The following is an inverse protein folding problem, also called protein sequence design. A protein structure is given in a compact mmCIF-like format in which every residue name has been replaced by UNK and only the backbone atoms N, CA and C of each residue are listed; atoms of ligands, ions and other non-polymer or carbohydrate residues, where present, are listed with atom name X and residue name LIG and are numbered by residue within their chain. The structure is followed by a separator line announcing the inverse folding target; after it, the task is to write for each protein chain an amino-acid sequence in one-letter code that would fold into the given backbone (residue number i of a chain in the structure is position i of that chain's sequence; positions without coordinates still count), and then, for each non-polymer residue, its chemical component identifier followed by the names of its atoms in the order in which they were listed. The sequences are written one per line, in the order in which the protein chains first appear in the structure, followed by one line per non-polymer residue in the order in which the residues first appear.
data_IF_596998740673
#
_entry.id   IF_596998740673
#
_cell.length_a   1.000
_cell.length_b   1.000
_cell.length_c   1.000
_cell.angle_alpha   90.00
_cell.angle_beta   90.00
_cell.angle_gamma   90.00
#
_symmetry.space_group_name_H-M   'P 1'
#
loop_
_entity.id
_entity.type
_entity.pdbx_description
1 polymer ?
#
# COMPACT_ATOMS: atom_id res chain seq x y z
N UNK A 1 -33.81 57.38 -37.42
CA UNK A 1 -33.63 56.18 -37.22
C UNK A 1 -33.93 55.55 -35.73
N UNK A 2 -34.52 55.52 -34.75
CA UNK A 2 -34.41 55.35 -33.07
C UNK A 2 -33.64 53.83 -33.19
N UNK A 3 -32.38 54.06 -32.41
CA UNK A 3 -32.09 52.55 -31.93
C UNK A 3 -32.84 52.22 -30.84
N UNK A 4 -32.71 51.33 -30.60
CA UNK A 4 -33.60 50.58 -29.23
C UNK A 4 -32.35 50.04 -28.03
N UNK A 5 -32.17 50.69 -26.79
CA UNK A 5 -31.52 49.87 -26.11
C UNK A 5 -32.20 49.40 -25.42
N UNK A 6 -31.69 47.52 -25.70
CA UNK A 6 -32.28 46.55 -24.35
C UNK A 6 -31.89 46.51 -23.27
N UNK A 7 -32.49 46.35 -22.42
CA UNK A 7 -31.91 46.67 -20.64
C UNK A 7 -31.53 45.03 -20.40
N UNK A 8 -30.85 44.77 -19.70
CA UNK A 8 -29.91 43.69 -19.37
C UNK A 8 -30.51 43.23 -18.07
N UNK A 9 -31.14 42.13 -18.16
CA UNK A 9 -31.66 41.45 -16.58
C UNK A 9 -30.48 41.14 -15.24
N UNK A 10 -30.94 41.62 -14.29
CA UNK A 10 -30.24 41.76 -13.13
C UNK A 10 -30.25 39.85 -12.51
N UNK A 11 -29.20 39.88 -12.70
CA UNK A 11 -28.91 38.12 -11.86
C UNK A 11 -29.39 38.34 -10.31
N UNK A 12 -29.99 37.57 -9.68
CA UNK A 12 -30.46 37.39 -7.84
C UNK A 12 -29.45 36.92 -7.51
N UNK A 13 -28.70 37.54 -6.62
CA UNK A 13 -27.60 36.96 -5.63
C UNK A 13 -27.79 35.69 -5.14
N UNK A 14 -26.97 35.33 -5.57
CA UNK A 14 -26.11 33.20 -4.85
C UNK A 14 -26.67 33.36 -3.84
N UNK A 15 -27.43 32.14 -3.24
CA UNK A 15 -27.64 31.55 -1.72
C UNK A 15 -26.51 30.99 -1.76
N UNK A 16 -25.47 32.04 -0.93
CA UNK A 16 -24.63 31.25 -0.48
C UNK A 16 -24.39 31.07 1.08
N UNK A 17 -25.08 31.53 2.04
CA UNK A 17 -25.95 31.80 3.48
C UNK A 17 -26.22 30.44 4.38
N UNK A 18 -26.82 29.56 3.54
CA UNK A 18 -27.28 28.57 4.07
C UNK A 18 -26.51 27.16 3.92
N UNK A 19 -25.62 26.93 3.68
CA UNK A 19 -24.82 25.95 3.14
C UNK A 19 -23.83 26.05 4.74
N UNK A 20 -23.26 27.60 4.55
CA UNK A 20 -22.39 27.59 6.07
C UNK A 20 -22.91 27.05 7.53
N UNK A 21 -24.10 27.98 7.63
CA UNK A 21 -25.07 27.60 8.73
C UNK A 21 -25.57 26.15 9.42
N UNK A 22 -25.25 24.99 7.76
CA UNK A 22 -25.35 23.88 8.13
C UNK A 22 -24.39 23.34 8.36
N UNK A 23 -22.99 23.41 7.91
CA UNK A 23 -21.85 22.57 8.68
C UNK A 23 -20.94 23.43 9.48
N UNK A 24 -21.71 24.38 10.19
CA UNK A 24 -21.35 24.89 11.68
C UNK A 24 -21.98 23.71 12.66
N UNK A 25 -23.74 23.67 12.59
CA UNK A 25 -23.90 23.02 13.28
C UNK A 25 -24.04 21.37 13.10
N UNK A 26 -22.82 20.76 12.13
CA UNK A 26 -22.55 19.26 12.18
C UNK A 26 -21.87 19.05 12.33
N UNK A 27 -20.29 20.29 12.33
CA UNK A 27 -19.28 20.17 13.46
C UNK A 27 -19.63 20.52 15.03
N UNK A 28 -20.78 21.07 15.57
CA UNK A 28 -20.81 21.10 16.80
C UNK A 28 -21.37 19.76 17.29
N UNK A 29 -22.52 19.16 16.97
CA UNK A 29 -23.30 18.03 16.86
C UNK A 29 -21.83 16.67 16.50
N UNK A 30 -20.74 16.73 16.14
CA UNK A 30 -19.91 15.62 16.12
C UNK A 30 -18.84 16.28 17.28
N UNK A 31 -18.66 17.25 17.71
CA UNK A 31 -17.65 16.90 19.15
C UNK A 31 -18.59 16.76 20.46
N UNK A 32 -19.74 16.98 20.27
CA UNK A 32 -21.22 17.35 21.19
C UNK A 32 -20.62 15.23 21.69
N UNK A 33 -20.83 14.62 20.72
CA UNK A 33 -20.98 12.96 19.95
C UNK A 33 -19.78 12.18 20.43
N UNK A 34 -18.68 13.35 20.00
CA UNK A 34 -17.12 12.64 20.00
C UNK A 34 -16.74 12.82 21.46
N UNK A 35 -16.59 14.03 22.24
CA UNK A 35 -16.79 13.99 23.37
C UNK A 35 -17.09 13.16 24.49
N UNK A 36 -18.29 13.44 24.48
CA UNK A 36 -19.19 12.29 25.28
C UNK A 36 -18.92 10.61 25.10
N UNK A 37 -18.74 10.21 23.81
CA UNK A 37 -17.95 8.95 23.80
C UNK A 37 -16.50 8.63 24.26
N UNK A 38 -15.59 9.71 24.45
CA UNK A 38 -14.30 9.55 24.66
C UNK A 38 -14.40 9.66 25.76
N UNK A 39 -14.85 10.71 27.07
CA UNK A 39 -15.41 10.63 28.14
C UNK A 39 -16.05 8.90 28.95
N UNK A 40 -16.68 8.19 28.18
CA UNK A 40 -17.05 6.56 28.57
C UNK A 40 -15.61 6.04 27.91
N UNK A 41 -15.10 6.74 27.24
CA UNK A 41 -13.80 5.77 27.43
C UNK A 41 -12.89 6.10 27.96
N UNK A 42 -12.31 6.90 28.25
CA UNK A 42 -11.56 7.40 29.13
C UNK A 42 -11.93 6.74 31.15
N UNK A 43 -13.09 6.83 30.93
CA UNK A 43 -13.58 6.64 32.41
C UNK A 43 -13.77 4.75 32.30
N UNK A 44 -14.29 3.57 31.44
CA UNK A 44 -14.07 2.80 31.02
C UNK A 44 -12.69 2.28 31.60
N UNK A 45 -11.76 2.48 30.60
CA UNK A 45 -10.19 1.94 30.08
C UNK A 45 -9.18 2.77 31.03
N UNK A 46 -9.42 3.75 31.50
CA UNK A 46 -8.37 4.20 31.86
C UNK A 46 -7.73 5.04 30.35
N UNK A 47 -6.59 6.25 31.43
CA UNK A 47 -6.44 6.93 29.56
C UNK A 47 -4.96 6.35 28.89
N UNK A 48 -3.89 5.54 30.10
CA UNK A 48 -3.26 4.83 29.20
C UNK A 48 -3.60 3.57 28.77
N UNK A 49 -4.40 3.17 28.66
CA UNK A 49 -4.94 2.19 27.74
C UNK A 49 -5.82 2.87 26.78
N UNK A 50 -6.22 3.45 26.42
CA UNK A 50 -6.87 4.31 25.35
C UNK A 50 -5.57 4.04 24.09
N UNK A 51 -5.61 2.83 23.49
CA UNK A 51 -4.18 2.31 22.90
C UNK A 51 -4.89 1.89 21.42
N UNK A 52 -5.08 3.07 20.40
CA UNK A 52 -5.62 2.79 19.44
C UNK A 52 -4.64 2.40 18.16
N UNK A 53 -4.89 2.11 16.98
CA UNK A 53 -4.10 1.47 15.70
C UNK A 53 -2.93 2.39 15.55
N UNK A 54 -2.14 1.63 15.16
CA UNK A 54 -0.80 2.89 14.13
C UNK A 54 -1.54 3.48 13.39
N UNK A 55 -2.19 2.30 12.44
CA UNK A 55 -3.16 2.60 11.25
C UNK A 55 -4.41 2.50 10.82
N UNK A 56 -4.93 3.36 10.10
CA UNK A 56 -5.98 3.18 9.49
C UNK A 56 -6.68 3.13 8.15
N UNK A 57 -6.68 1.86 7.37
CA UNK A 57 -7.14 2.31 6.31
C UNK A 57 -8.63 2.19 6.05
N UNK A 58 -9.14 3.24 5.48
CA UNK A 58 -11.01 3.94 5.27
C UNK A 58 -11.28 3.28 4.16
N UNK A 59 -11.60 2.12 3.38
CA UNK A 59 -12.03 1.14 2.64
C UNK A 59 -13.39 1.87 2.09
N UNK A 60 -13.49 3.07 1.15
CA UNK A 60 -14.58 3.47 0.23
C UNK A 60 -14.98 2.62 -0.77
N UNK A 61 -16.18 2.74 -1.29
CA UNK A 61 -16.75 2.24 -2.45
C UNK A 61 -17.76 2.11 -2.71
N UNK A 62 -18.03 2.10 -4.13
CA UNK A 62 -20.27 2.00 -4.30
C UNK A 62 -20.29 0.38 -3.81
N UNK A 63 -21.99 -0.36 -3.78
CA UNK A 63 -22.29 -1.15 -3.99
C UNK A 63 -21.73 -2.19 -5.09
N UNK A 64 -20.97 -2.88 -4.80
CA UNK A 64 -20.72 -3.37 -6.34
C UNK A 64 -19.27 -3.56 -7.01
N UNK A 65 -18.51 -1.95 -5.77
CA UNK A 65 -17.38 -1.76 -6.14
C UNK A 65 -16.59 -2.90 -5.97
N UNK A 66 -16.54 -3.71 -5.03
CA UNK A 66 -15.52 -5.19 -5.23
C UNK A 66 -14.85 -5.28 -3.49
N UNK A 67 -15.73 -4.29 -2.77
CA UNK A 67 -15.07 -4.05 -1.52
C UNK A 67 -14.64 -5.56 -0.42
N UNK A 68 -15.95 -6.38 -0.42
CA UNK A 68 -15.70 -7.32 0.32
C UNK A 68 -14.57 -8.68 -0.93
N UNK A 69 -14.52 -8.57 -2.05
CA UNK A 69 -13.21 -9.28 -2.50
C UNK A 69 -12.62 -8.71 -2.48
N UNK A 70 -11.49 -7.54 -2.30
CA UNK A 70 -10.05 -6.99 -2.43
C UNK A 70 -9.83 -6.93 -0.44
N UNK A 71 -10.83 -6.79 0.31
CA UNK A 71 -10.31 -6.59 1.73
C UNK A 71 -9.08 -7.30 2.19
N UNK A 72 -9.33 -8.67 2.35
CA UNK A 72 -8.78 -9.97 2.35
C UNK A 72 -6.68 -9.33 1.72
N UNK A 73 -7.30 -9.23 0.21
CA UNK A 73 -5.78 -8.56 -0.51
C UNK A 73 -5.07 -7.81 -0.36
N UNK A 74 -6.11 -6.56 0.66
CA UNK A 74 -5.64 -4.91 1.05
C UNK A 74 -4.91 -5.61 2.38
N UNK A 75 -5.36 -6.10 3.13
CA UNK A 75 -5.37 -6.84 4.82
C UNK A 75 -3.58 -7.19 4.15
N UNK A 76 -3.45 -8.12 3.35
CA UNK A 76 -2.45 -9.28 3.59
C UNK A 76 -1.49 -8.34 3.14
N UNK A 77 -1.72 -7.39 1.51
CA UNK A 77 -0.59 -6.77 0.97
C UNK A 77 0.03 -5.43 2.11
N UNK A 78 -1.04 -5.22 2.72
CA UNK A 78 0.00 -4.00 4.19
C UNK A 78 0.68 -5.23 5.19
N UNK A 79 0.31 -6.09 5.50
CA UNK A 79 0.95 -7.48 6.53
C UNK A 79 0.13 -6.91 7.52
N UNK A 80 -1.62 -6.79 7.65
CA UNK A 80 -2.65 -6.54 8.42
C UNK A 80 -3.37 -8.19 8.71
N UNK A 81 -2.92 -8.77 10.01
CA UNK A 81 -3.37 -9.68 10.42
C UNK A 81 -4.61 -10.04 11.30
N UNK A 82 -5.27 -8.95 11.04
CA UNK A 82 -6.60 -8.59 12.14
C UNK A 82 -7.45 -8.52 11.19
N UNK A 83 -8.89 -9.18 11.73
CA UNK A 83 -9.98 -9.33 10.39
C UNK A 83 -10.43 -7.36 10.25
N UNK A 84 -11.10 -7.26 9.26
CA UNK A 84 -11.69 -6.04 8.97
C UNK A 84 -12.88 -5.83 9.91
N UNK A 85 -12.57 -4.41 10.60
CA UNK A 85 -14.09 -4.11 10.96
C UNK A 85 -15.21 -3.65 9.82
N UNK A 86 -16.14 -4.38 10.05
CA UNK A 86 -17.36 -3.90 9.32
C UNK A 86 -18.32 -3.56 9.94
N UNK A 87 -18.72 -1.84 9.18
CA UNK A 87 -19.73 -1.08 10.03
C UNK A 87 -20.80 -2.13 10.36
N UNK A 88 -21.16 -2.58 8.86
CA UNK A 88 -22.72 -3.06 9.10
C UNK A 88 -22.87 -4.34 10.14
N UNK A 89 -21.55 -5.28 10.52
CA UNK A 89 -21.72 -6.53 11.02
C UNK A 89 -21.55 -5.63 12.61
N UNK A 90 -21.25 -4.67 12.78
CA UNK A 90 -21.12 -3.85 14.11
C UNK A 90 -22.35 -3.19 14.35
N UNK A 91 -23.11 -2.82 13.65
CA UNK A 91 -24.84 -2.65 13.70
C UNK A 91 -25.41 -3.66 14.11
N UNK A 92 -25.21 -4.95 14.01
CA UNK A 92 -25.87 -6.43 14.03
C UNK A 92 -25.06 -6.70 15.69
N UNK A 93 -24.56 -6.39 16.37
CA UNK A 93 -23.94 -6.71 17.22
C UNK A 93 -24.58 -7.31 18.55
N UNK A 94 -24.96 -7.56 19.63
CA UNK A 94 -25.58 -7.93 20.79
C UNK A 94 -26.01 -6.51 21.74
N UNK A 95 -25.25 -5.95 21.57
CA UNK A 95 -24.86 -4.02 21.64
C UNK A 95 -25.84 -3.32 20.98
N UNK A 96 -25.67 -3.21 19.42
CA UNK A 96 -26.42 -2.72 18.83
C UNK A 96 -28.05 -2.96 18.95
N UNK A 97 -28.14 -4.35 19.00
CA UNK A 97 -29.78 -4.69 18.87
C UNK A 97 -30.38 -4.68 20.10
N UNK A 98 -29.60 -4.40 21.43
CA UNK A 98 -30.05 -4.02 22.97
C UNK A 98 -30.58 -2.38 22.24
N UNK A 99 -29.53 -1.62 21.95
CA UNK A 99 -30.29 -0.05 21.23
C UNK A 99 -31.16 0.03 20.35
N UNK A 100 -31.49 -0.81 19.64
CA UNK A 100 -32.48 -0.61 18.92
C UNK A 100 -33.92 -1.21 19.40
N UNK A 101 -33.67 -2.13 20.28
CA UNK A 101 -34.73 -2.65 21.02
C UNK A 101 -35.25 -2.27 22.18
N UNK A 102 -34.41 -1.42 22.85
CA UNK A 102 -34.67 -0.02 23.44
C UNK A 102 -35.65 1.30 22.84
N UNK A 103 -35.90 0.94 21.65
CA UNK A 103 -36.62 2.24 20.65
C UNK A 103 -35.71 3.14 20.11
N UNK A 104 -34.35 2.83 20.56
CA UNK A 104 -33.47 3.57 20.03
C UNK A 104 -32.64 3.85 18.41
N UNK A 105 -32.80 4.68 17.87
CA UNK A 105 -32.07 4.98 16.42
C UNK A 105 -30.88 4.95 16.49
N UNK A 106 -29.76 3.50 15.59
CA UNK A 106 -28.64 3.85 15.49
C UNK A 106 -27.96 5.12 14.68
N UNK A 107 -27.42 6.11 15.17
CA UNK A 107 -27.04 7.13 15.37
C UNK A 107 -25.55 7.47 15.11
N UNK A 108 -25.03 8.28 14.56
CA UNK A 108 -23.87 8.69 14.17
C UNK A 108 -22.73 8.07 15.69
N UNK A 109 -23.69 8.73 16.94
CA UNK A 109 -23.32 8.59 18.25
C UNK A 109 -23.03 7.26 18.79
N UNK A 110 -23.73 6.33 18.28
CA UNK A 110 -23.42 5.10 18.68
C UNK A 110 -22.43 3.98 17.95
N UNK A 111 -22.93 4.37 16.41
CA UNK A 111 -21.80 4.23 15.45
C UNK A 111 -20.33 3.98 15.73
N UNK A 112 -20.37 5.69 16.82
CA UNK A 112 -18.40 5.98 17.02
C UNK A 112 -18.13 5.09 18.35
N UNK A 113 -19.09 5.16 18.99
CA UNK A 113 -19.11 4.46 20.48
C UNK A 113 -18.80 2.95 20.32
N UNK A 114 -19.12 2.16 19.31
CA UNK A 114 -19.25 0.77 19.31
C UNK A 114 -17.70 0.49 18.37
N UNK A 115 -17.35 1.45 17.31
CA UNK A 115 -16.40 2.06 16.39
C UNK A 115 -15.08 1.64 17.32
N UNK A 116 -14.85 2.86 18.26
CA UNK A 116 -13.64 2.90 19.18
C UNK A 116 -13.71 2.31 20.40
N UNK A 117 -14.87 1.28 20.57
CA UNK A 117 -14.21 0.31 21.65
C UNK A 117 -13.97 -1.09 20.90
N UNK A 118 -14.29 -0.83 19.51
CA UNK A 118 -13.73 -2.40 18.58
C UNK A 118 -12.31 -2.23 18.50
N UNK A 119 -11.56 -0.93 18.17
CA UNK A 119 -10.77 -0.23 17.76
C UNK A 119 -9.10 -0.14 19.06
N UNK A 120 -9.90 -0.27 20.52
CA UNK A 120 -9.24 -0.61 21.51
C UNK A 120 -8.55 -2.03 21.95
N UNK A 121 -9.26 -2.90 20.60
CA UNK A 121 -9.23 -4.35 21.15
C UNK A 121 -7.45 -4.62 20.40
N UNK A 122 -6.64 -5.58 21.43
CA UNK A 122 -5.20 -5.72 21.13
C UNK A 122 -4.51 -6.25 19.35
N UNK A 123 -5.93 -6.69 18.98
CA UNK A 123 -5.39 -7.41 17.85
C UNK A 123 -5.42 -6.21 16.04
N UNK A 124 -5.82 -5.01 17.16
CA UNK A 124 -5.70 -3.64 15.82
C UNK A 124 -4.75 -2.83 16.15
N UNK A 125 -3.70 -3.25 16.83
CA UNK A 125 -2.65 -2.40 17.71
C UNK A 125 -1.70 -1.75 16.37
N UNK A 126 -1.70 -3.45 15.26
CA UNK A 126 -0.65 -2.76 14.35
C UNK A 126 -1.31 -2.27 13.22
N UNK A 127 -2.62 -2.42 12.84
CA UNK A 127 -3.57 -1.68 11.72
C UNK A 127 -4.97 -2.08 11.72
N UNK A 128 -5.83 -1.27 11.22
CA UNK A 128 -7.02 -2.02 10.92
C UNK A 128 -7.54 -1.53 9.42
N UNK A 129 -8.60 -2.35 8.97
CA UNK A 129 -9.40 -2.14 7.61
C UNK A 129 -10.97 -1.80 8.06
N UNK A 130 -11.37 -0.36 8.13
CA UNK A 130 -12.63 0.22 8.09
C UNK A 130 -13.65 0.11 6.81
N UNK A 131 -14.52 -0.90 6.91
CA UNK A 131 -15.40 -1.32 5.59
C UNK A 131 -16.81 -0.35 5.85
N UNK A 132 -16.97 0.68 5.36
CA UNK A 132 -18.17 1.44 5.31
C UNK A 132 -17.85 2.37 6.35
N UNK A 133 -17.21 3.11 6.66
CA UNK A 133 -16.61 4.01 7.54
C UNK A 133 -15.64 5.08 7.05
N UNK A 134 -15.58 6.38 6.98
CA UNK A 134 -17.08 7.44 7.35
C UNK A 134 -18.35 7.23 6.38
N UNK A 135 -19.38 7.08 6.67
CA UNK A 135 -20.65 7.54 6.14
C UNK A 135 -21.41 9.02 5.90
N UNK A 136 -21.46 9.95 7.15
CA UNK A 136 -21.89 11.12 7.23
C UNK A 136 -20.41 12.15 7.18
N UNK A 137 -20.30 13.56 7.31
CA UNK A 137 -19.69 14.33 7.55
C UNK A 137 -19.29 14.38 9.50
N UNK A 138 -20.88 13.90 9.85
CA UNK A 138 -20.37 13.84 11.55
C UNK A 138 -19.30 12.88 11.87
N UNK A 139 -19.58 11.63 11.10
CA UNK A 139 -18.19 10.73 11.31
C UNK A 139 -17.02 10.98 10.66
N UNK A 140 -16.71 11.78 9.36
CA UNK A 140 -16.08 12.59 9.35
C UNK A 140 -15.10 13.63 10.41
N UNK A 141 -15.82 14.47 10.78
CA UNK A 141 -15.43 15.24 12.06
C UNK A 141 -14.97 14.13 13.42
N UNK A 142 -15.62 13.63 13.45
CA UNK A 142 -14.97 12.65 14.44
C UNK A 142 -14.00 11.91 14.40
N UNK A 143 -13.88 11.39 13.64
CA UNK A 143 -12.34 10.36 12.62
C UNK A 143 -11.49 12.04 13.00
N UNK A 144 -11.29 13.14 12.61
CA UNK A 144 -9.86 14.35 13.02
C UNK A 144 -10.19 14.43 14.53
N UNK A 145 -11.52 14.68 15.21
CA UNK A 145 -11.48 14.46 17.07
C UNK A 145 -10.31 13.37 16.92
N UNK A 146 -10.63 12.20 16.83
CA UNK A 146 -10.14 11.05 17.22
C UNK A 146 -8.30 10.84 16.95
N UNK A 147 -7.80 11.36 15.60
CA UNK A 147 -6.35 11.54 15.34
C UNK A 147 -5.99 12.38 15.98
N UNK A 148 -6.42 13.86 16.21
CA UNK A 148 -5.98 14.67 17.35
C UNK A 148 -6.17 14.24 18.49
N UNK A 149 -7.23 13.54 19.36
CA UNK A 149 -6.77 12.88 20.81
C UNK A 149 -5.76 11.57 20.61
N UNK A 150 -5.76 11.47 19.93
CA UNK A 150 -4.36 10.13 19.63
C UNK A 150 -2.80 11.11 19.88
N UNK A 151 -2.99 12.25 18.85
CA UNK A 151 -1.77 13.02 18.79
C UNK A 151 -1.23 13.56 20.29
N UNK A 152 -2.76 14.19 21.03
CA UNK A 152 -2.78 14.53 22.45
C UNK A 152 -2.21 13.17 23.05
N UNK A 153 -2.68 12.10 23.23
CA UNK A 153 -2.00 10.79 24.12
C UNK A 153 -0.58 10.68 23.69
N UNK A 154 -0.09 10.79 22.39
CA UNK A 154 1.48 10.67 22.01
C UNK A 154 2.32 11.58 22.78
N UNK A 155 1.71 12.59 22.60
CA UNK A 155 2.45 14.33 23.01
C UNK A 155 3.01 14.09 25.02
N UNK A 156 1.45 13.19 25.67
CA UNK A 156 1.38 13.02 27.05
C UNK A 156 2.41 12.15 27.60
N UNK A 157 2.35 10.84 26.82
CA UNK A 157 3.11 9.91 27.11
C UNK A 157 4.49 10.14 26.62
N UNK A 158 4.54 10.50 25.92
CA UNK A 158 6.39 10.64 25.27
C UNK A 158 7.41 11.21 26.21
N UNK A 159 8.72 10.32 26.01
CA UNK A 159 9.68 9.95 27.16
C UNK A 159 9.26 9.39 27.94
N UNK A 160 7.71 8.79 28.35
CA UNK A 160 7.74 7.43 29.31
C UNK A 160 8.14 6.31 28.61
N UNK A 161 7.95 4.95 29.78
CA UNK A 161 7.58 3.44 29.46
C UNK A 161 6.76 3.08 28.06
N UNK A 162 5.26 3.99 28.36
CA UNK A 162 4.56 4.32 27.84
C UNK A 162 4.29 4.50 26.09
N UNK A 163 5.57 4.74 26.13
CA UNK A 163 5.38 5.65 24.67
C UNK A 163 5.46 4.69 23.73
N UNK A 164 5.73 3.38 23.88
CA UNK A 164 6.08 2.17 22.89
C UNK A 164 4.76 1.90 22.12
N UNK A 165 3.22 2.45 23.13
CA UNK A 165 2.16 2.12 22.53
C UNK A 165 0.90 3.45 22.29
N UNK A 166 1.91 4.33 22.19
CA UNK A 166 1.34 5.47 21.52
C UNK A 166 2.18 6.17 20.34
N UNK A 167 1.80 5.61 19.09
CA UNK A 167 2.44 5.62 17.85
C UNK A 167 1.81 6.32 16.99
N UNK A 168 2.92 7.48 16.30
CA UNK A 168 2.41 7.97 15.29
C UNK A 168 1.37 7.59 14.34
N UNK A 169 -0.03 8.33 14.41
CA UNK A 169 -1.35 7.19 13.38
C UNK A 169 -0.70 7.84 11.92
N UNK A 170 -1.17 6.99 11.15
CA UNK A 170 -1.27 7.13 9.83
C UNK A 170 -2.73 6.91 8.88
N UNK A 171 -2.95 7.41 8.15
CA UNK A 171 -4.42 7.11 7.68
C UNK A 171 -4.43 7.09 6.49
N UNK A 172 -5.05 5.94 5.69
CA UNK A 172 -5.21 5.65 4.00
C UNK A 172 -6.39 5.47 3.96
N UNK A 173 -7.21 6.16 3.31
CA UNK A 173 -8.49 6.75 2.30
C UNK A 173 -8.14 5.61 1.02
N UNK A 174 -9.04 4.19 1.09
CA UNK A 174 -9.18 3.78 -0.30
C UNK A 174 -10.36 3.41 -0.87
N UNK A 175 -10.25 4.07 -1.71
CA UNK A 175 -11.56 3.89 -2.58
C UNK A 175 -11.44 3.38 -3.94
N UNK A 176 -12.56 2.08 -4.12
CA UNK A 176 -12.27 1.32 -4.95
C UNK A 176 -13.69 2.24 -5.82
N UNK A 177 -13.17 2.41 -7.57
CA UNK A 177 -14.38 3.21 -7.88
C UNK A 177 -14.60 2.13 -9.18
N UNK A 178 -15.71 2.36 -9.38
CA UNK A 178 -16.75 1.47 -10.22
C UNK A 178 -17.58 2.78 -10.79
N UNK A 179 -17.92 2.95 -12.15
CA UNK A 179 -19.11 3.34 -12.36
C UNK A 179 -20.38 2.88 -11.95
N UNK A 180 -21.88 3.85 -12.30
CA UNK A 180 -23.07 3.19 -11.92
C UNK A 180 -23.64 2.27 -12.80
N UNK A 181 -23.44 1.43 -13.88
CA UNK A 181 -24.03 0.64 -15.12
C UNK A 181 -23.03 -0.80 -14.24
N UNK A 182 -21.32 -0.31 -14.37
CA UNK A 182 -20.81 -1.35 -13.88
C UNK A 182 -21.25 -1.80 -12.31
N UNK A 183 -21.41 -1.21 -11.44
CA UNK A 183 -21.50 -0.91 -10.05
C UNK A 183 -23.65 -2.00 -10.03
N UNK A 184 -24.31 -1.65 -10.77
CA UNK A 184 -25.40 -2.29 -10.68
C UNK A 184 -25.40 -3.64 -11.93
N UNK A 185 -24.59 -3.65 -12.53
CA UNK A 185 -24.47 -4.88 -13.56
C UNK A 185 -24.13 -5.89 -12.45
N UNK A 186 -23.15 -5.82 -11.66
CA UNK A 186 -22.21 -6.38 -10.32
C UNK A 186 -23.35 -6.89 -9.89
N UNK A 187 -23.90 -6.19 -8.91
CA UNK A 187 -25.15 -6.53 -8.09
C UNK A 187 -25.98 -7.26 -8.62
N UNK A 188 -26.74 -6.93 -9.79
CA UNK A 188 -27.94 -7.93 -10.14
C UNK A 188 -27.09 -9.54 -10.48
N UNK A 189 -25.90 -9.33 -11.33
CA UNK A 189 -25.12 -10.47 -11.77
C UNK A 189 -24.57 -11.08 -9.73
N UNK A 190 -24.79 -10.90 -9.13
CA UNK A 190 -24.68 -11.39 -7.45
C UNK A 190 -25.82 -11.58 -7.36
N UNK A 191 -26.90 -10.93 -7.26
CA UNK A 191 -28.18 -11.65 -7.31
C UNK A 191 -28.75 -13.16 -8.27
N UNK A 192 -28.54 -13.04 -9.46
CA UNK A 192 -28.29 -14.54 -9.92
C UNK A 192 -27.75 -15.40 -9.39
N UNK A 193 -26.49 -15.48 -9.27
CA UNK A 193 -25.87 -16.02 -8.46
C UNK A 193 -26.45 -16.98 -7.09
N UNK A 194 -26.46 -15.83 -6.20
CA UNK A 194 -26.64 -16.30 -5.10
C UNK A 194 -28.58 -16.93 -5.20
N UNK A 195 -28.99 -16.52 -6.41
CA UNK A 195 -30.08 -16.92 -6.80
C UNK A 195 -30.55 -18.53 -7.03
N UNK A 196 -29.13 -19.29 -7.58
CA UNK A 196 -29.04 -19.97 -8.15
C UNK A 196 -28.44 -21.60 -7.24
N UNK A 197 -27.62 -20.59 -6.80
CA UNK A 197 -27.26 -21.43 -5.63
C UNK A 197 -28.09 -21.78 -4.49
N UNK A 198 -28.92 -20.46 -4.16
CA UNK A 198 -29.82 -21.00 -2.95
C UNK A 198 -31.15 -22.11 -3.14
N UNK A 199 -31.27 -22.20 -4.71
CA UNK A 199 -32.14 -23.23 -5.21
C UNK A 199 -31.35 -24.76 -5.56
N UNK A 200 -30.11 -24.33 -5.77
CA UNK A 200 -29.41 -25.56 -5.38
C UNK A 200 -29.50 -26.29 -4.86
N UNK A 201 -29.46 -25.27 -3.05
CA UNK A 201 -28.98 -25.66 -1.60
C UNK A 201 -30.23 -26.30 -0.97
N UNK A 202 -31.32 -25.72 -1.79
CA UNK A 202 -32.73 -26.04 -1.69
C UNK A 202 -33.30 -27.78 -1.79
N UNK A 203 -32.74 -27.74 -2.86
CA UNK A 203 -33.18 -29.03 -4.21
C UNK A 203 -31.66 -30.23 -3.23
N UNK A 204 -30.16 -30.09 -3.54
CA UNK A 204 -29.94 -30.56 -2.48
C UNK A 204 -29.99 -31.07 -1.39
N UNK A 205 -30.47 -29.74 -0.58
CA UNK A 205 -30.97 -30.38 0.95
C UNK A 205 -29.24 -29.93 1.51
N UNK A 206 -28.12 -29.72 0.82
CA UNK A 206 -26.55 -29.77 1.18
C UNK A 206 -25.60 -28.33 0.67
N UNK A 207 -25.68 -27.56 1.71
CA UNK A 207 -24.94 -26.09 1.78
C UNK A 207 -25.61 -25.52 2.69
N UNK A 208 -25.13 -24.41 2.78
CA UNK A 208 -25.70 -22.62 3.44
C UNK A 208 -26.38 -21.90 2.47
N UNK A 209 -27.44 -21.19 2.76
CA UNK A 209 -28.23 -20.21 2.25
C UNK A 209 -27.42 -18.97 2.35
N UNK A 210 -26.80 -18.77 0.81
CA UNK A 210 -26.63 -17.48 1.06
C UNK A 210 -27.64 -16.04 1.60
N UNK A 211 -27.32 -15.20 1.88
CA UNK A 211 -27.82 -13.88 2.13
C UNK A 211 -28.74 -13.11 0.50
N UNK A 212 -29.55 -13.25 0.59
CA UNK A 212 -30.43 -12.82 -0.70
C UNK A 212 -30.90 -10.84 0.07
N UNK A 213 -29.74 -10.40 -0.61
CA UNK A 213 -30.51 -8.87 -0.73
C UNK A 213 -31.14 -7.99 -2.04
N UNK A 214 -32.28 -7.62 -1.40
CA UNK A 214 -33.44 -7.20 -2.49
C UNK A 214 -32.51 -6.20 -3.46
N UNK A 215 -31.91 -5.13 -3.17
CA UNK A 215 -30.90 -4.17 -3.81
C UNK A 215 -30.26 -5.38 -4.83
N UNK A 216 -30.30 -6.69 -5.15
CA UNK A 216 -29.57 -7.40 -5.76
C UNK A 216 -30.47 -7.99 -7.42
N UNK A 217 -31.76 -8.24 -6.36
CA UNK A 217 -32.62 -8.30 -7.64
C UNK A 217 -33.71 -7.29 -8.39
N UNK A 218 -33.77 -6.13 -8.15
CA UNK A 218 -34.14 -4.71 -8.38
C UNK A 218 -33.39 -3.43 -8.96
N UNK A 219 -33.45 -3.76 -10.47
CA UNK A 219 -32.24 -2.59 -10.40
C UNK A 219 -32.46 -1.10 -10.41
N UNK A 220 -33.79 -0.77 -10.04
CA UNK A 220 -34.32 0.44 -9.48
C UNK A 220 -33.73 0.86 -8.36
N UNK A 221 -33.62 -0.37 -7.06
CA UNK A 221 -33.07 -0.03 -6.37
C UNK A 221 -31.32 -0.60 -6.09
N UNK A 222 -30.80 -1.13 -6.73
CA UNK A 222 -29.97 -1.07 -7.21
C UNK A 222 -28.69 0.89 -7.72
N UNK A 223 -29.64 1.12 -8.39
CA UNK A 223 -29.37 2.41 -8.92
C UNK A 223 -29.63 3.83 -7.41
N UNK A 224 -30.92 3.44 -7.02
CA UNK A 224 -30.95 4.30 -6.17
C UNK A 224 -29.97 3.80 -4.67
N UNK A 225 -29.83 2.85 -4.14
CA UNK A 225 -28.30 2.62 -3.46
C UNK A 225 -26.84 3.27 -4.28
N UNK A 226 -26.67 3.15 -5.45
CA UNK A 226 -25.52 3.44 -6.17
C UNK A 226 -25.56 5.53 -6.14
N UNK A 227 -26.92 5.95 -5.80
CA UNK A 227 -27.05 6.99 -5.39
C UNK A 227 -26.81 7.96 -4.32
N UNK A 228 -27.30 7.45 -3.41
CA UNK A 228 -27.08 7.79 -1.89
C UNK A 228 -25.54 7.23 -1.65
N UNK A 229 -24.81 6.49 -1.91
CA UNK A 229 -23.51 6.14 -1.79
C UNK A 229 -22.92 7.53 -2.61
N UNK A 230 -23.08 8.21 -3.55
CA UNK A 230 -22.43 9.26 -4.23
C UNK A 230 -22.92 10.76 -3.64
N UNK A 231 -24.14 10.49 -2.97
CA UNK A 231 -24.48 12.00 -2.15
C UNK A 231 -24.02 12.37 -1.28
N UNK A 232 -24.09 10.82 -0.52
CA UNK A 232 -23.41 11.29 1.09
C UNK A 232 -22.16 10.99 1.22
N UNK A 233 -21.90 9.37 1.18
CA UNK A 233 -20.51 8.67 1.60
C UNK A 233 -19.36 9.37 0.54
N UNK A 234 -20.09 9.68 -0.90
CA UNK A 234 -18.62 10.21 -1.56
C UNK A 234 -18.41 11.28 -1.08
N UNK A 235 -19.11 12.36 -1.12
CA UNK A 235 -18.74 13.92 -0.47
C UNK A 235 -17.96 13.55 0.84
N UNK A 236 -18.46 12.62 1.71
CA UNK A 236 -17.78 12.83 3.06
C UNK A 236 -16.10 11.86 2.97
N UNK A 237 -15.76 10.97 1.87
CA UNK A 237 -14.71 10.50 1.57
C UNK A 237 -14.13 11.44 0.85
N UNK A 238 -14.83 12.44 0.04
CA UNK A 238 -13.60 13.17 -0.89
C UNK A 238 -13.28 14.59 -0.08
N UNK A 239 -14.03 14.67 1.33
CA UNK A 239 -13.12 16.01 2.32
C UNK A 239 -12.40 15.48 3.04
N UNK A 240 -11.43 13.94 2.90
CA UNK A 240 -10.62 13.16 3.74
C UNK A 240 -9.48 13.87 2.60
N UNK A 241 -9.44 13.94 1.17
CA UNK A 241 -8.38 14.13 0.63
C UNK A 241 -7.56 15.22 0.66
N UNK A 242 -7.91 16.16 1.59
CA UNK A 242 -6.97 17.25 1.81
C UNK A 242 -6.07 17.14 2.91
N UNK A 243 -6.44 16.05 3.90
CA UNK A 243 -5.82 15.64 5.32
C UNK A 243 -5.48 14.11 5.54
N UNK A 244 -5.90 13.25 4.51
CA UNK A 244 -5.51 12.27 4.99
C UNK A 244 -4.46 11.61 3.65
N UNK A 245 -3.95 10.31 3.14
CA UNK A 245 -3.59 9.98 2.45
C UNK A 245 -4.78 9.21 1.34
N UNK A 246 -4.73 9.58 0.31
CA UNK A 246 -5.98 9.47 -0.49
C UNK A 246 -5.69 8.35 -1.70
N UNK A 247 -6.14 7.61 -1.84
CA UNK A 247 -6.09 6.50 -3.03
C UNK A 247 -7.32 5.94 -4.04
N UNK A 248 -7.40 6.50 -5.09
CA UNK A 248 -8.17 6.69 -5.53
C UNK A 248 -8.40 5.47 -6.94
N UNK A 249 -8.86 3.95 -6.52
CA UNK A 249 -8.20 2.90 -7.33
C UNK A 249 -9.03 2.31 -8.20
N UNK A 250 -8.90 2.45 -9.94
CA UNK A 250 -10.06 1.66 -10.49
C UNK A 250 -10.56 0.38 -10.58
N UNK A 251 -11.67 0.40 -9.96
CA UNK A 251 -12.01 -1.12 -10.05
C UNK A 251 -12.83 -1.88 -10.81
N UNK A 252 -12.72 -1.65 -12.38
CA UNK A 252 -13.01 -1.87 -13.11
C UNK A 252 -12.45 -3.09 -13.99
N UNK A 253 -12.67 -4.01 -14.62
CA UNK A 253 -11.88 -5.17 -14.82
C UNK A 253 -12.28 -6.34 -14.22
N UNK A 254 -11.38 -7.29 -14.40
CA UNK A 254 -10.90 -8.57 -13.58
C UNK A 254 -10.18 -8.33 -12.14
N UNK A 255 -10.45 -9.18 -11.36
CA UNK A 255 -10.04 -9.02 -10.17
C UNK A 255 -8.99 -9.21 -9.77
N UNK A 256 -8.06 -9.98 -10.68
CA UNK A 256 -6.46 -9.34 -10.93
C UNK A 256 -6.67 -7.91 -11.06
N UNK A 257 -7.08 -7.27 -12.64
CA UNK A 257 -6.45 -6.27 -13.14
C UNK A 257 -6.79 -5.09 -11.86
N UNK A 258 -7.25 -5.36 -10.90
CA UNK A 258 -8.05 -4.70 -9.69
C UNK A 258 -6.74 -4.64 -8.54
N UNK A 259 -7.27 -6.14 -8.17
CA UNK A 259 -5.89 -6.23 -7.39
C UNK A 259 -3.96 -5.71 -7.59
N UNK A 260 -4.12 -5.99 -9.02
CA UNK A 260 -2.68 -5.05 -9.96
C UNK A 260 -2.76 -3.25 -9.59
N UNK A 261 -3.89 -2.44 -9.41
CA UNK A 261 -3.91 -1.69 -9.56
C UNK A 261 -4.17 -1.17 -7.98
N UNK A 262 -4.78 -2.03 -7.26
CA UNK A 262 -4.43 -1.79 -6.25
C UNK A 262 -2.65 -1.69 -5.22
N UNK A 263 -2.26 -2.78 -6.21
CA UNK A 263 -0.95 -3.13 -5.69
C UNK A 263 0.01 -1.78 -5.96
N UNK A 264 -0.22 -1.46 -6.80
CA UNK A 264 0.32 0.12 -7.82
C UNK A 264 0.52 1.09 -7.16
N UNK A 265 -0.61 1.40 -6.51
CA UNK A 265 -1.48 2.45 -5.86
C UNK A 265 -0.40 2.64 -4.13
N UNK A 266 -0.18 1.25 -3.49
CA UNK A 266 0.27 1.04 -2.46
C UNK A 266 1.83 1.25 -2.69
N UNK A 267 2.37 0.55 -3.42
CA UNK A 267 3.86 0.81 -3.82
C UNK A 267 4.24 2.30 -4.17
N UNK A 268 3.57 3.25 -4.60
CA UNK A 268 3.99 4.72 -4.78
C UNK A 268 4.13 5.27 -3.46
N UNK A 269 3.78 5.07 -2.18
CA UNK A 269 4.02 5.86 -0.76
C UNK A 269 4.66 5.11 0.50
N UNK A 270 5.32 4.17 -0.35
CA UNK A 270 6.12 3.71 0.87
C UNK A 270 7.12 4.63 2.01
N UNK A 271 7.77 5.67 1.08
CA UNK A 271 8.47 6.67 1.53
C UNK A 271 7.40 7.52 2.70
N UNK A 272 6.15 7.74 2.37
CA UNK A 272 5.80 8.70 2.85
C UNK A 272 5.15 8.05 4.25
N UNK A 273 5.52 6.83 4.72
CA UNK A 273 5.03 6.15 5.93
C UNK A 273 5.48 6.66 7.17
N UNK A 274 7.21 6.94 6.34
CA UNK A 274 8.09 7.03 7.57
C UNK A 274 7.98 7.80 8.30
N UNK A 275 8.11 8.38 9.98
CA UNK A 275 8.49 9.03 10.46
C UNK A 275 8.96 10.32 9.91
N UNK A 276 9.22 11.47 9.80
CA UNK A 276 9.58 12.65 9.44
C UNK A 276 11.23 12.67 9.81
N UNK A 277 11.78 12.55 10.69
CA UNK A 277 13.13 12.04 11.24
C UNK A 277 13.77 10.98 10.61
N UNK A 278 12.82 9.70 9.93
CA UNK A 278 13.23 8.74 9.70
C UNK A 278 13.88 9.05 8.31
N UNK A 279 12.69 9.40 7.58
CA UNK A 279 12.46 9.51 5.98
C UNK A 279 13.28 10.63 5.50
N UNK A 280 13.50 11.84 6.55
CA UNK A 280 15.00 12.96 5.99
C UNK A 280 16.37 11.79 6.66
N UNK A 281 16.59 11.13 6.96
CA UNK A 281 17.86 9.68 6.92
C UNK A 281 18.00 9.38 6.05
N UNK A 282 16.68 8.68 5.12
CA UNK A 282 16.66 7.66 4.55
C UNK A 282 16.34 8.02 2.65
N UNK A 283 15.86 9.53 2.32
CA UNK A 283 15.62 10.61 1.75
C UNK A 283 17.52 10.09 0.81
N UNK A 284 18.41 10.43 1.01
CA UNK A 284 19.57 10.24 0.58
C UNK A 284 19.78 9.32 -0.54
N UNK A 285 19.02 7.79 -0.13
CA UNK A 285 19.04 6.62 -0.86
C UNK A 285 17.79 6.37 -1.91
N UNK A 286 18.45 6.19 -3.28
CA UNK A 286 17.39 6.14 -4.37
C UNK A 286 16.78 5.14 -3.78
N UNK A 287 14.98 4.72 -4.34
CA UNK A 287 14.13 4.13 -4.07
C UNK A 287 14.66 2.34 -5.10
N UNK A 288 14.53 1.75 -5.11
CA UNK A 288 14.96 0.64 -6.05
C UNK A 288 14.24 0.39 -7.31
N UNK A 289 13.00 1.44 -7.44
CA UNK A 289 12.35 1.85 -9.15
C UNK A 289 13.22 2.53 -9.73
N UNK A 290 13.26 3.60 -8.72
CA UNK A 290 13.88 4.86 -9.58
C UNK A 290 14.93 4.63 -9.74
N UNK A 291 16.07 3.60 -9.67
CA UNK A 291 16.91 2.78 -9.65
C UNK A 291 16.98 2.78 -11.29
N UNK A 292 16.16 1.59 -11.45
CA UNK A 292 15.56 1.08 -12.98
C UNK A 292 14.77 1.42 -13.87
N UNK A 293 14.20 2.74 -13.55
CA UNK A 293 13.41 3.75 -14.76
C UNK A 293 14.60 4.54 -15.39
N UNK A 294 15.70 4.29 -14.91
CA UNK A 294 16.97 5.42 -16.03
C UNK A 294 18.18 4.25 -16.47
N UNK A 295 17.90 3.06 -15.35
CA UNK A 295 19.33 1.86 -15.49
C UNK A 295 19.85 1.89 -16.85
N UNK A 296 18.89 1.55 -17.63
CA UNK A 296 19.31 1.14 -19.32
C UNK A 296 20.17 2.23 -20.17
N UNK A 297 19.66 3.52 -19.85
CA UNK A 297 20.00 4.49 -20.33
C UNK A 297 21.13 4.66 -20.16
N UNK A 298 21.58 4.84 -19.01
CA UNK A 298 22.64 5.33 -17.73
C UNK A 298 23.92 4.04 -18.03
N UNK A 299 23.05 2.77 -18.54
CA UNK A 299 24.48 1.80 -18.78
C UNK A 299 25.13 2.14 -19.98
N UNK A 300 24.53 2.54 -21.56
CA UNK A 300 24.36 2.47 -21.79
C UNK A 300 25.97 3.83 -22.53
N UNK A 301 25.32 4.92 -21.96
CA UNK A 301 26.43 6.27 -21.43
C UNK A 301 27.45 5.52 -21.01
N UNK A 302 27.56 4.62 -19.70
CA UNK A 302 28.45 4.77 -19.23
C UNK A 302 29.83 3.44 -20.75
N UNK A 303 29.13 2.91 -20.78
CA UNK A 303 29.67 1.80 -21.81
C UNK A 303 30.48 2.84 -23.23
N UNK A 304 29.60 3.47 -23.49
CA UNK A 304 30.02 4.66 -24.79
C UNK A 304 30.92 5.48 -23.99
N UNK A 305 30.84 5.99 -22.44
CA UNK A 305 31.97 6.55 -22.17
C UNK A 305 33.51 5.72 -21.99
N UNK A 306 33.07 4.70 -21.37
CA UNK A 306 34.14 3.68 -21.39
C UNK A 306 35.15 3.44 -22.89
N UNK A 307 34.63 2.94 -24.15
CA UNK A 307 34.95 3.56 -25.22
C UNK A 307 35.84 4.82 -25.46
N UNK A 308 35.34 5.86 -25.31
CA UNK A 308 35.44 7.30 -25.71
C UNK A 308 36.54 7.65 -24.54
N UNK A 309 36.63 7.51 -23.18
CA UNK A 309 37.44 7.99 -22.41
C UNK A 309 38.86 6.79 -21.88
N UNK A 310 38.27 5.27 -22.22
CA UNK A 310 39.01 4.19 -21.40
C UNK A 310 39.28 2.85 -22.49
N UNK A 311 39.64 3.88 -23.61
CA UNK A 311 39.58 2.40 -24.76
C UNK A 311 40.65 1.50 -24.60
N UNK A 312 42.03 1.74 -24.25
CA UNK A 312 43.03 0.96 -23.94
C UNK A 312 42.37 -0.49 -22.93
N UNK A 313 42.11 0.61 -21.65
CA UNK A 313 41.18 -0.62 -20.24
C UNK A 313 40.13 -1.64 -21.14
N UNK A 314 38.96 -0.53 -21.61
CA UNK A 314 37.87 -1.43 -21.99
C UNK A 314 37.99 -2.53 -23.19
N UNK A 315 38.91 -2.38 -24.15
CA UNK A 315 39.61 -2.87 -24.92
C UNK A 315 40.01 -4.63 -24.22
N UNK A 316 40.97 -4.19 -22.82
CA UNK A 316 41.77 -5.34 -22.57
C UNK A 316 40.78 -6.18 -21.50
N UNK A 317 39.06 -5.89 -21.02
CA UNK A 317 38.14 -6.34 -20.43
C UNK A 317 37.51 -6.95 -21.55
N UNK A 318 37.41 -6.82 -22.67
CA UNK A 318 36.71 -7.47 -23.85
C UNK A 318 37.27 -8.44 -24.15
N UNK A 319 38.66 -8.62 -23.84
CA UNK A 319 39.36 -9.07 -24.54
C UNK A 319 39.54 -10.59 -23.42
N UNK A 320 39.54 -10.39 -21.88
CA UNK A 320 39.75 -10.94 -21.16
C UNK A 320 37.90 -11.92 -21.07
N UNK A 321 37.04 -10.85 -20.97
CA UNK A 321 36.09 -11.73 -20.96
C UNK A 321 35.53 -12.79 -22.35
N UNK A 322 35.60 -12.86 -23.55
CA UNK A 322 35.75 -13.08 -24.97
C UNK A 322 36.65 -14.60 -23.96
N UNK A 323 38.25 -14.52 -24.34
CA UNK A 323 39.19 -15.50 -24.06
C UNK A 323 39.32 -16.23 -22.62
N UNK A 324 38.45 -15.43 -21.71
CA UNK A 324 38.87 -16.42 -20.32
C UNK A 324 37.47 -16.76 -19.86
N UNK A 325 36.26 -15.97 -20.01
CA UNK A 325 34.97 -16.15 -19.30
C UNK A 325 33.55 -16.90 -20.36
N UNK A 326 34.02 -16.40 -21.99
CA UNK A 326 32.63 -16.47 -22.52
C UNK A 326 33.20 -18.09 -22.79
N UNK A 327 34.02 -19.10 -22.86
CA UNK A 327 34.87 -20.38 -23.52
C UNK A 327 33.99 -21.20 -21.84
N UNK A 328 33.67 -20.66 -21.15
CA UNK A 328 33.45 -21.32 -19.78
C UNK A 328 32.08 -21.08 -19.61
N UNK A 329 31.47 -20.38 -19.72
CA UNK A 329 29.33 -19.34 -20.06
C UNK A 329 29.46 -20.54 -20.82
N UNK A 330 29.72 -20.69 -22.09
CA UNK A 330 29.03 -22.19 -23.26
C UNK A 330 28.75 -23.15 -22.79
N UNK A 331 29.97 -23.63 -22.16
CA UNK A 331 30.04 -24.84 -21.28
C UNK A 331 28.99 -24.97 -20.19
N UNK A 332 28.57 -24.04 -19.99
CA UNK A 332 27.46 -23.94 -18.44
C UNK A 332 25.92 -23.90 -19.19
N UNK A 333 25.53 -23.67 -20.59
CA UNK A 333 24.38 -23.25 -21.21
C UNK A 333 23.28 -24.12 -20.63
N UNK A 334 23.65 -25.15 -20.22
CA UNK A 334 22.59 -25.79 -19.68
C UNK A 334 22.25 -25.23 -18.17
N UNK A 335 23.17 -25.37 -17.73
CA UNK A 335 22.73 -25.18 -16.23
C UNK A 335 22.38 -23.36 -15.62
N UNK A 336 22.62 -22.30 -17.05
CA UNK A 336 22.78 -21.46 -16.74
C UNK A 336 23.32 -20.52 -15.94
N UNK A 337 23.98 -21.39 -15.20
CA UNK A 337 25.46 -20.59 -14.18
C UNK A 337 26.62 -21.21 -14.48
N UNK A 338 26.96 -20.29 -14.67
CA UNK A 338 29.22 -20.00 -14.83
C UNK A 338 29.63 -19.59 -13.47
N UNK A 339 30.58 -20.24 -13.07
CA UNK A 339 31.55 -19.61 -12.05
C UNK A 339 33.04 -19.50 -12.58
N UNK A 340 33.53 -18.52 -12.35
CA UNK A 340 35.41 -18.44 -12.68
C UNK A 340 36.06 -17.79 -11.69
N UNK A 341 36.76 -18.49 -11.68
CA UNK A 341 38.09 -17.90 -10.21
C UNK A 341 39.07 -17.54 -11.20
N UNK A 342 39.84 -16.44 -11.12
CA UNK A 342 41.15 -15.57 -11.57
C UNK A 342 41.63 -14.94 -10.89
N UNK A 343 42.88 -14.74 -11.32
CA UNK A 343 44.04 -13.78 -10.59
C UNK A 343 44.26 -12.56 -11.84
N UNK A 344 43.72 -12.71 -12.28
CA UNK A 344 43.96 -11.61 -13.80
C UNK A 344 44.67 -10.22 -13.44
N UNK A 345 45.49 -9.42 -13.73
CA UNK A 345 45.98 -7.98 -13.46
C UNK A 345 44.89 -7.48 -13.93
N UNK A 346 44.39 -7.41 -14.85
CA UNK A 346 43.31 -6.30 -15.52
C UNK A 346 42.13 -6.43 -14.46
N UNK A 347 41.78 -7.37 -13.36
CA UNK A 347 40.35 -6.50 -12.11
C UNK A 347 41.23 -6.40 -11.32
N UNK A 348 42.51 -5.82 -11.25
CA UNK A 348 42.59 -5.03 -10.22
C UNK A 348 42.24 -3.62 -10.47
N UNK A 349 41.95 -3.35 -11.58
CA UNK A 349 41.69 -2.10 -11.73
C UNK A 349 40.05 -1.83 -11.34
N UNK A 350 39.55 -0.65 -10.31
CA UNK A 350 38.19 -1.23 -10.16
C UNK A 350 37.14 -0.53 -11.04
N UNK A 351 37.65 0.41 -11.90
CA UNK A 351 37.30 0.29 -13.02
C UNK A 351 36.71 -0.91 -14.42
N UNK A 352 37.94 -1.87 -14.23
CA UNK A 352 37.31 -3.01 -14.73
C UNK A 352 36.71 -3.72 -14.72
N UNK A 353 36.57 -3.44 -13.27
CA UNK A 353 35.14 -4.45 -12.76
C UNK A 353 33.90 -3.97 -12.84
N UNK A 354 33.66 -2.46 -12.86
CA UNK A 354 32.39 -1.84 -13.02
C UNK A 354 32.56 -2.25 -14.73
N UNK A 355 33.27 -2.05 -15.28
CA UNK A 355 33.52 -2.31 -16.79
C UNK A 355 32.67 -3.88 -17.94
N UNK A 356 33.21 -4.66 -16.26
CA UNK A 356 32.90 -6.12 -16.93
C UNK A 356 31.20 -6.37 -16.43
N UNK A 357 30.78 -5.87 -15.33
CA UNK A 357 29.45 -6.13 -14.95
C UNK A 357 28.67 -5.35 -16.05
N UNK A 358 28.78 -4.23 -16.53
CA UNK A 358 28.26 -3.53 -17.59
C UNK A 358 28.43 -4.42 -18.59
N UNK A 359 29.16 -4.49 -19.34
CA UNK A 359 29.23 -5.65 -20.64
C UNK A 359 28.23 -6.85 -20.52
N UNK A 360 28.55 -7.69 -19.66
CA UNK A 360 27.32 -8.70 -19.39
C UNK A 360 26.09 -8.15 -19.00
N UNK A 361 25.87 -7.08 -17.78
CA UNK A 361 24.19 -6.63 -18.47
C UNK A 361 23.59 -6.24 -19.36
N UNK A 362 24.50 -5.39 -20.39
CA UNK A 362 24.25 -5.27 -21.98
C UNK A 362 23.80 -6.66 -22.36
N UNK A 363 24.61 -7.67 -22.42
CA UNK A 363 24.96 -8.49 -22.74
C UNK A 363 23.96 -9.71 -22.40
N UNK A 364 22.39 -9.26 -21.32
CA UNK A 364 21.95 -10.33 -21.14
C UNK A 364 22.08 -10.95 -19.79
N UNK A 365 23.36 -11.15 -19.58
CA UNK A 365 23.95 -11.54 -18.34
C UNK A 365 24.20 -11.28 -16.96
N UNK A 366 23.49 -11.94 -15.98
CA UNK A 366 23.94 -11.33 -14.20
C UNK A 366 25.28 -11.75 -13.81
N UNK A 367 25.76 -10.70 -13.86
CA UNK A 367 27.34 -10.42 -13.15
C UNK A 367 27.58 -10.69 -12.08
N UNK A 368 27.87 -11.20 -10.69
CA UNK A 368 28.74 -10.69 -9.58
C UNK A 368 30.27 -10.82 -9.15
N UNK A 369 30.86 -10.16 -8.67
CA UNK A 369 32.26 -10.41 -8.76
C UNK A 369 32.64 -9.80 -7.13
N UNK A 370 33.32 -11.02 -6.82
CA UNK A 370 33.69 -11.03 -5.37
C UNK A 370 35.19 -11.07 -5.11
N UNK A 371 35.73 -10.11 -4.55
CA UNK A 371 37.44 -10.32 -3.74
C UNK A 371 37.78 -10.90 -3.16
N UNK A 372 38.02 -12.04 -3.23
CA UNK A 372 39.08 -12.88 -1.94
C UNK A 372 40.55 -12.26 -1.82
N UNK A 373 40.51 -12.04 -0.32
CA UNK A 373 42.36 -12.13 -0.30
C UNK A 373 42.19 -13.09 0.57
N UNK A 374 43.52 -13.71 0.48
CA UNK A 374 44.01 -14.61 0.95
C UNK A 374 45.33 -14.10 1.64
N UNK A 375 45.92 -15.10 3.01
CA UNK A 375 47.15 -14.97 3.41
C UNK A 375 47.63 -16.17 3.16
N UNK A 376 48.97 -16.00 2.17
CA UNK A 376 49.73 -17.05 2.29
C UNK A 376 51.21 -16.96 3.12
N UNK A 377 51.61 -17.85 4.04
CA UNK A 377 52.80 -17.52 4.68
C UNK A 377 54.33 -17.46 3.59
N UNK A 378 54.77 -17.14 3.83
CA UNK A 378 56.49 -16.99 2.81
C UNK A 378 57.38 -17.07 3.75
N UNK A 379 57.49 -16.45 4.83
CA UNK A 379 58.63 -16.69 5.95
C UNK A 379 58.22 -16.76 7.19
N UNK A 380 58.74 -17.21 7.92
CA UNK A 380 58.93 -17.32 9.03
C UNK A 380 60.26 -16.54 10.00
N UNK A 381 60.05 -15.17 10.88
CA UNK A 381 60.85 -14.59 11.23
C UNK A 381 61.49 -15.55 12.52
N UNK A 382 62.32 -16.22 12.25
CA UNK A 382 62.77 -17.13 13.93
C UNK A 382 63.46 -16.64 15.11
N UNK A 383 63.59 -15.09 14.97
CA UNK A 383 63.88 -14.54 16.47
C UNK A 383 62.85 -13.94 16.76
N UNK A 384 62.00 -13.82 15.99
CA UNK A 384 60.10 -12.71 16.73
C UNK A 384 59.44 -13.94 16.64
N UNK A 385 59.15 -15.06 16.19
CA UNK A 385 58.28 -16.09 15.75
C UNK A 385 57.30 -15.62 14.43
N UNK A 386 57.48 -14.28 14.06
CA UNK A 386 56.75 -13.74 13.01
C UNK A 386 56.42 -13.79 11.50
N UNK A 387 55.04 -14.71 11.11
CA UNK A 387 54.57 -14.98 9.74
C UNK A 387 54.34 -13.82 9.21
N UNK A 388 55.65 -13.63 8.22
CA UNK A 388 55.49 -12.83 6.82
C UNK A 388 54.71 -13.40 6.05
N UNK A 389 53.46 -12.72 4.97
CA UNK A 389 52.29 -13.62 4.80
C UNK A 389 52.53 -12.48 3.56
N UNK A 390 52.42 -13.22 2.36
CA UNK A 390 51.71 -12.28 1.03
C UNK A 390 50.43 -12.43 1.23
N UNK A 391 49.78 -11.35 0.37
CA UNK A 391 48.66 -11.26 0.16
C UNK A 391 48.08 -12.09 -1.10
N UNK A 392 47.49 -13.04 -1.50
CA UNK A 392 46.73 -13.67 -3.21
C UNK A 392 45.61 -12.90 -2.57
N UNK A 393 45.00 -12.17 -4.24
CA UNK A 393 44.09 -11.65 -4.58
C UNK A 393 43.17 -12.46 -5.97
N UNK A 394 42.14 -13.32 -5.39
CA UNK A 394 41.64 -14.05 -6.22
C UNK A 394 39.61 -13.21 -6.51
N UNK A 395 39.97 -13.04 -8.05
CA UNK A 395 38.41 -12.95 -8.03
C UNK A 395 37.47 -13.64 -8.26
N UNK A 396 36.68 -13.56 -7.47
CA UNK A 396 35.35 -14.89 -7.83
C UNK A 396 34.38 -14.29 -8.39
N UNK A 397 33.88 -14.66 -10.25
CA UNK A 397 33.00 -14.34 -10.75
C UNK A 397 32.07 -15.13 -11.13
N UNK A 398 30.52 -14.90 -10.99
CA UNK A 398 29.44 -15.70 -11.15
C UNK A 398 28.76 -15.14 -12.01
N UNK A 399 28.50 -16.22 -12.92
CA UNK A 399 27.57 -15.50 -13.95
C UNK A 399 26.48 -16.05 -14.41
N UNK A 400 25.35 -15.27 -13.97
CA UNK A 400 23.67 -16.25 -14.05
C UNK A 400 23.15 -15.59 -15.63
N UNK A 401 22.45 -16.81 -15.94
CA UNK A 401 21.60 -16.21 -17.82
C UNK A 401 20.95 -17.78 -17.76
N UNK A 402 19.72 -17.36 -18.82
CA UNK A 402 18.54 -18.78 -19.03
C UNK A 402 19.34 -19.52 -19.26
N UNK A 403 19.24 -20.70 -18.94
CA UNK A 403 20.02 -22.03 -19.22
C UNK A 403 18.72 -22.97 -20.34
N UNK A 404 19.48 -23.47 -21.29
CA UNK A 404 18.72 -24.73 -21.83
C UNK A 404 18.13 -25.70 -21.30
N UNK A 405 16.13 -25.89 -21.51
CA UNK A 405 15.96 -26.61 -20.89
C UNK A 405 16.17 -28.15 -21.75
N UNK A 406 16.91 -29.15 -21.17
CA UNK A 406 17.20 -30.37 -21.65
C UNK A 406 16.21 -31.74 -21.48
N UNK A 407 15.30 -31.46 -21.41
CA UNK A 407 13.74 -32.29 -21.35
C UNK A 407 12.31 -31.48 -20.94
N UNK A 408 11.88 -31.45 -21.74
CA UNK A 408 10.33 -31.54 -21.63
C UNK A 408 10.19 -33.65 -21.53
N UNK A 409 10.11 -34.02 -20.25
CA UNK A 409 9.44 -35.18 -20.17
C UNK A 409 8.60 -34.94 -19.38
#
# INVERSE_FOLDING_TARGET
MNVSTAATPAIPPTQSGSNRRHGDLEIKDAQIIFDSVWQELESEHGRENLRFPKEFILLGGAPGAGKGTNTAFIGKTRGLTCPPVVISSLLDSPEARRIKNAGGMVGDREVIGILLRELLKPEYRDGVILDGFPRTKVQVECLKLLVTRMQTLRREFDGTPLSIYFRQTTIHIMVLFVDEKESVARQLKRGREVREHNDEVRRSGVGELWEERPTDYDETLAQRRYRVFKEQTWSALQSLKEIFHYHFINAHGSIAEVEMNILKELQYQSSLELEPRTNDRLRSLPVASEIIVHARQELVKRLDGYELEHTELFSRVVCFIEKKIIPIVLRHAISGVAQVNTEDVVLEDPLALAMLIDIFSERGYHAVVDLHRIEIPERVDLNTGLIKCRVKKVFRIQIRFHGSEIRRG
#
